data_IF_232459379002
#
_entry.id   IF_232459379002
#
_cell.length_a   1.000
_cell.length_b   1.000
_cell.length_c   1.000
_cell.angle_alpha   90.00
_cell.angle_beta   90.00
_cell.angle_gamma   90.00
#
_symmetry.space_group_name_H-M   'P 1'
#
loop_
_entity.id
_entity.type
_entity.pdbx_description
1 polymer ?
#
# COMPACT_ATOMS: atom_id res chain seq x y z
N UNK A 1 -8.36 -3.33 9.63
CA UNK A 1 -9.39 -2.10 9.84
C UNK A 1 -9.93 -1.31 11.15
N UNK A 2 -10.18 -0.32 11.38
CA UNK A 2 -11.47 -0.06 12.49
C UNK A 2 -11.93 0.67 12.01
N UNK A 3 -13.02 0.74 12.63
CA UNK A 3 -14.45 1.47 12.60
C UNK A 3 -14.84 2.15 13.75
N UNK A 4 -15.09 3.65 14.26
CA UNK A 4 -15.69 4.07 15.26
C UNK A 4 -16.91 4.85 14.50
N UNK A 5 -17.93 4.55 14.91
CA UNK A 5 -19.08 5.42 14.28
C UNK A 5 -19.35 6.77 15.14
N UNK A 6 -18.74 6.81 16.64
CA UNK A 6 -19.26 7.34 17.43
C UNK A 6 -18.18 8.62 16.83
N UNK A 7 -16.77 8.72 16.71
CA UNK A 7 -16.04 9.11 16.08
C UNK A 7 -16.10 9.94 14.91
N UNK A 8 -16.88 9.19 13.78
CA UNK A 8 -17.18 9.02 12.20
C UNK A 8 -16.22 9.08 11.61
N UNK A 9 -15.10 7.79 11.97
CA UNK A 9 -13.60 7.51 11.33
C UNK A 9 -14.00 5.99 10.99
N UNK A 10 -13.16 5.57 9.97
CA UNK A 10 -12.85 4.25 9.21
C UNK A 10 -11.08 4.60 9.11
N UNK A 11 -10.81 3.15 10.09
CA UNK A 11 -8.78 3.23 9.85
C UNK A 11 -8.70 2.55 9.35
N UNK A 12 -7.91 2.31 8.03
CA UNK A 12 -7.23 1.05 7.27
C UNK A 12 -5.95 1.40 7.72
N UNK A 13 -5.21 0.04 7.68
CA UNK A 13 -3.54 -0.46 7.98
C UNK A 13 -3.33 -1.10 6.55
N UNK A 14 -2.09 0.19 5.82
CA UNK A 14 -1.38 -0.76 4.88
C UNK A 14 0.01 -0.50 5.40
N UNK A 15 0.60 -1.96 4.95
CA UNK A 15 1.88 -2.14 4.91
C UNK A 15 3.11 -2.03 3.82
N UNK A 16 3.96 -1.26 3.84
CA UNK A 16 5.44 -1.85 3.00
C UNK A 16 5.86 -2.56 3.36
N UNK A 17 6.08 -4.01 2.45
CA UNK A 17 7.03 -5.02 2.88
C UNK A 17 8.15 -5.28 1.61
N UNK A 18 9.07 -5.97 2.32
CA UNK A 18 10.11 -5.93 0.87
C UNK A 18 11.67 -6.68 1.67
N UNK A 19 12.32 -7.04 0.77
CA UNK A 19 13.90 -6.81 1.27
C UNK A 19 14.37 -5.34 1.66
N UNK A 20 15.68 -6.01 2.96
CA UNK A 20 16.41 -4.85 3.14
C UNK A 20 16.96 -3.88 2.35
N UNK A 21 17.00 -2.46 2.27
CA UNK A 21 17.37 -1.28 1.40
C UNK A 21 16.50 -1.35 0.03
N UNK A 22 15.30 -2.03 0.11
CA UNK A 22 13.92 -2.07 -1.22
C UNK A 22 14.01 -0.38 -1.12
N UNK A 23 13.78 0.33 -0.36
CA UNK A 23 13.65 1.60 -0.51
C UNK A 23 11.93 2.18 -0.23
N UNK A 24 11.67 1.00 0.72
CA UNK A 24 10.22 1.18 2.06
C UNK A 24 10.29 2.68 2.53
N UNK A 25 11.30 3.20 3.36
CA UNK A 25 11.46 4.09 4.12
C UNK A 25 11.23 5.12 3.02
N UNK A 26 11.82 5.24 1.86
CA UNK A 26 12.45 6.35 0.92
C UNK A 26 10.52 6.74 0.23
N UNK A 27 9.51 5.03 -0.05
CA UNK A 27 8.31 5.25 -0.26
C UNK A 27 7.32 6.38 0.40
N UNK A 28 7.49 6.22 2.05
CA UNK A 28 7.25 6.79 2.91
C UNK A 28 7.70 8.03 2.61
N UNK A 29 8.84 8.33 2.73
CA UNK A 29 8.89 9.88 2.52
C UNK A 29 8.46 10.54 1.58
N UNK A 30 8.84 9.98 0.28
CA UNK A 30 8.23 10.45 -1.02
C UNK A 30 6.68 10.51 -0.86
N UNK A 31 6.26 9.91 -0.31
CA UNK A 31 4.47 10.06 -0.38
C UNK A 31 4.13 11.28 0.57
N UNK A 32 4.79 11.11 1.99
CA UNK A 32 4.83 12.20 2.18
C UNK A 32 5.04 13.49 1.76
N UNK A 33 6.13 13.74 1.16
CA UNK A 33 6.19 15.22 0.60
C UNK A 33 5.28 15.26 -0.57
N UNK A 34 5.01 14.80 -0.91
CA UNK A 34 3.68 14.79 -2.63
C UNK A 34 2.56 14.99 -1.89
N UNK A 35 1.88 13.99 -0.66
CA UNK A 35 0.97 14.16 -0.58
C UNK A 35 0.47 16.07 0.60
N UNK A 36 -0.67 16.71 0.32
CA UNK A 36 -0.92 17.89 0.66
C UNK A 36 -0.90 17.94 2.30
N UNK A 37 -0.44 19.20 2.84
CA UNK A 37 0.00 19.18 4.27
C UNK A 37 -1.14 19.06 5.15
N UNK A 38 -2.48 19.49 4.73
CA UNK A 38 -3.65 19.43 5.37
C UNK A 38 -4.06 18.05 5.33
N UNK A 39 -3.80 17.07 4.80
CA UNK A 39 -4.09 15.21 4.51
C UNK A 39 -2.90 14.42 5.33
N UNK A 40 -1.82 15.09 5.51
CA UNK A 40 -0.66 14.04 6.07
C UNK A 40 -0.35 14.43 7.38
N UNK A 41 -0.07 13.89 8.33
CA UNK A 41 0.87 14.06 9.50
C UNK A 41 2.07 13.67 9.45
N UNK A 42 2.85 13.81 10.86
CA UNK A 42 3.91 13.73 11.06
C UNK A 42 4.34 11.86 10.61
N UNK A 43 5.69 12.28 9.55
CA UNK A 43 5.99 10.84 9.41
C UNK A 43 7.18 10.40 11.03
N UNK A 44 6.40 9.35 11.20
CA UNK A 44 7.04 8.62 12.60
C UNK A 44 7.89 7.54 12.44
N UNK A 45 9.21 7.58 12.70
CA UNK A 45 10.30 6.20 13.18
C UNK A 45 9.99 5.48 14.06
N UNK A 46 9.61 5.00 14.92
CA UNK A 46 9.19 4.31 16.02
C UNK A 46 10.43 3.36 16.21
N UNK A 47 11.15 3.56 17.04
CA UNK A 47 12.32 2.83 18.24
C UNK A 47 11.74 2.04 19.39
N UNK A 48 11.97 0.75 19.90
CA UNK A 48 11.46 0.42 20.96
C UNK A 48 12.67 1.02 21.89
N UNK A 49 12.47 1.52 23.14
CA UNK A 49 14.15 1.40 24.14
C UNK A 49 14.43 0.37 25.11
N UNK A 50 13.61 -0.89 24.59
CA UNK A 50 14.32 -2.09 25.28
C UNK A 50 15.05 -2.95 24.43
N UNK A 51 16.11 -2.94 24.27
CA UNK A 51 17.11 -4.32 23.72
C UNK A 51 16.79 -5.00 22.27
N UNK A 52 15.68 -4.79 21.94
CA UNK A 52 14.81 -5.97 20.87
C UNK A 52 14.79 -3.98 20.08
N UNK A 53 15.29 -3.39 18.87
CA UNK A 53 14.99 -2.32 18.54
C UNK A 53 13.77 -2.83 17.03
N UNK A 54 12.73 -2.54 17.56
CA UNK A 54 11.95 -2.15 16.75
C UNK A 54 11.69 -0.82 15.85
N UNK A 55 12.29 -1.19 14.68
CA UNK A 55 12.45 0.15 13.62
C UNK A 55 11.57 -0.43 12.90
N UNK A 56 10.58 0.31 12.49
CA UNK A 56 9.59 0.95 11.31
C UNK A 56 9.16 2.01 11.53
N UNK A 57 8.87 2.82 10.04
CA UNK A 57 8.12 3.96 9.91
C UNK A 57 6.50 3.94 10.03
N UNK A 58 5.95 4.81 10.15
CA UNK A 58 4.37 4.97 10.01
C UNK A 58 3.93 6.42 9.39
N UNK A 59 3.91 6.21 8.24
CA UNK A 59 2.81 7.43 8.22
C UNK A 59 1.48 8.07 8.14
N UNK A 60 0.95 8.56 9.12
CA UNK A 60 -0.60 8.64 8.74
C UNK A 60 -1.60 9.54 7.79
N UNK A 61 -2.29 9.83 7.47
CA UNK A 61 -2.57 9.72 6.31
C UNK A 61 -4.44 10.30 7.13
N UNK A 62 -4.92 11.36 6.65
CA UNK A 62 -6.49 11.93 7.00
C UNK A 62 -7.09 12.56 5.19
N UNK A 63 -8.50 11.59 5.42
CA UNK A 63 -9.22 11.89 4.05
C UNK A 63 -10.52 12.55 5.00
N UNK A 64 -11.35 13.40 3.79
CA UNK A 64 -12.48 13.50 4.30
C UNK A 64 -13.80 13.44 3.07
N UNK A 65 -14.63 12.46 4.03
CA UNK A 65 -15.36 12.18 2.74
C UNK A 65 -16.82 12.43 3.08
N UNK A 66 -17.49 12.99 2.60
CA UNK A 66 -18.63 13.37 2.65
C UNK A 66 -19.96 12.02 2.50
N UNK A 67 -20.76 11.85 3.64
CA UNK A 67 -21.45 10.71 3.15
C UNK A 67 -22.76 10.87 2.51
N UNK A 68 -23.83 10.14 2.04
CA UNK A 68 -24.72 10.38 1.19
C UNK A 68 -26.05 11.02 2.41
N UNK A 69 -25.82 10.68 3.92
CA UNK A 69 -26.58 11.34 4.85
C UNK A 69 -26.53 12.74 5.56
N UNK A 70 -25.54 13.31 4.23
CA UNK A 70 -25.07 14.76 4.81
C UNK A 70 -24.12 15.10 6.17
N UNK A 71 -23.51 13.64 6.16
CA UNK A 71 -22.88 14.13 7.58
C UNK A 71 -20.85 14.09 6.36
N UNK A 72 -19.94 14.01 7.17
CA UNK A 72 -18.25 13.96 6.82
C UNK A 72 -18.22 12.69 7.55
N UNK A 73 -17.07 12.05 7.14
CA UNK A 73 -16.36 10.67 7.91
C UNK A 73 -15.07 10.68 7.54
N UNK A 74 -14.09 11.12 8.74
CA UNK A 74 -12.69 11.03 8.46
C UNK A 74 -12.42 9.53 7.82
N UNK A 75 -11.57 9.47 7.08
CA UNK A 75 -10.70 8.30 6.23
C UNK A 75 -9.50 8.59 6.75
N UNK A 76 -9.02 7.28 8.11
CA UNK A 76 -7.69 7.58 8.55
C UNK A 76 -6.76 6.45 7.78
N UNK A 77 -5.63 6.71 6.88
CA UNK A 77 -4.77 5.78 6.31
C UNK A 77 -3.44 5.47 6.76
N UNK A 78 -3.32 4.62 7.72
CA UNK A 78 -1.91 4.51 8.29
C UNK A 78 -0.83 3.35 7.49
N UNK A 79 -0.04 4.19 7.02
CA UNK A 79 0.79 3.35 6.22
C UNK A 79 2.48 3.08 7.22
N UNK A 80 2.71 2.24 7.09
CA UNK A 80 3.84 1.11 7.70
C UNK A 80 4.86 0.90 6.96
N UNK A 81 6.21 0.43 7.45
CA UNK A 81 7.01 -0.23 6.78
C UNK A 81 7.54 -1.65 7.79
N UNK A 82 7.61 -2.37 7.30
CA UNK A 82 8.92 -3.05 8.10
C UNK A 82 10.26 -3.45 7.90
N UNK A 83 10.90 -3.36 9.04
CA UNK A 83 12.32 -3.88 8.56
C UNK A 83 12.71 -5.02 7.74
N UNK A 84 13.86 -4.77 7.08
CA UNK A 84 13.79 -5.54 5.79
C UNK A 84 15.03 -6.53 6.21
N UNK A 85 15.60 -6.39 7.78
CA UNK A 85 16.92 -7.19 8.09
C UNK A 85 16.19 -8.86 8.79
N UNK A 86 16.55 -9.90 8.37
CA UNK A 86 16.56 -11.07 8.26
C UNK A 86 16.19 -11.25 10.14
N UNK A 87 16.98 -10.48 10.96
CA UNK A 87 16.90 -11.09 12.27
C UNK A 87 15.84 -10.28 12.75
N UNK A 88 14.85 -9.51 12.58
CA UNK A 88 13.75 -8.61 12.93
C UNK A 88 12.23 -9.22 12.65
N UNK A 89 12.16 -10.75 12.29
CA UNK A 89 11.05 -11.69 11.85
C UNK A 89 9.81 -11.07 13.27
N UNK A 90 10.03 -11.18 13.96
CA UNK A 90 9.21 -11.04 14.93
C UNK A 90 8.37 -9.12 15.26
N UNK A 91 9.24 -8.56 14.69
CA UNK A 91 8.74 -7.15 14.29
C UNK A 91 8.03 -6.61 12.93
N UNK A 92 8.24 -8.04 11.94
CA UNK A 92 7.32 -7.87 10.76
C UNK A 92 6.05 -8.39 11.39
N UNK A 93 6.29 -9.46 11.89
CA UNK A 93 5.08 -10.27 12.69
C UNK A 93 3.67 -9.25 13.18
N UNK A 94 4.32 -8.64 13.81
CA UNK A 94 3.81 -7.64 14.52
C UNK A 94 3.28 -6.23 13.93
N UNK A 95 3.73 -5.86 12.90
CA UNK A 95 3.37 -4.72 11.78
C UNK A 95 2.65 -5.42 10.83
N UNK A 96 2.71 -7.01 10.79
CA UNK A 96 1.39 -7.26 9.23
C UNK A 96 0.48 -7.62 10.10
N UNK A 97 0.70 -7.59 11.70
CA UNK A 97 -0.91 -7.68 12.34
C UNK A 97 -1.83 -7.06 11.95
N UNK A 98 -2.88 -7.43 11.85
CA UNK A 98 -4.29 -6.62 11.28
C UNK A 98 -4.08 -5.39 10.05
N UNK A 99 -2.81 -6.14 9.72
CA UNK A 99 -2.87 -4.80 8.07
C UNK A 99 -3.86 -5.78 7.32
N UNK A 100 -4.70 -4.48 6.29
CA UNK A 100 -5.61 -4.56 5.46
C UNK A 100 -4.94 -4.74 4.17
N UNK A 101 -4.04 -4.22 4.04
CA UNK A 101 -4.06 -4.49 2.20
C UNK A 101 -1.99 -4.21 2.39
N UNK A 102 -1.04 -5.29 1.90
CA UNK A 102 0.10 -5.35 1.59
C UNK A 102 0.53 -4.55 0.22
N UNK A 103 1.78 -3.51 0.00
CA UNK A 103 2.50 -3.48 -1.10
C UNK A 103 3.91 -4.06 -0.67
N UNK A 104 4.04 -5.23 -1.53
CA UNK A 104 5.72 -5.36 -1.67
C UNK A 104 6.53 -4.71 -2.55
N UNK A 105 7.26 -4.23 -2.06
CA UNK A 105 8.57 -3.23 -2.48
C UNK A 105 9.70 -3.82 -2.63
N UNK A 106 9.88 -4.42 -3.96
CA UNK A 106 10.92 -5.29 -4.91
C UNK A 106 11.91 -4.15 -5.10
N UNK A 107 13.40 -4.78 -4.97
CA UNK A 107 14.55 -4.36 -5.57
C UNK A 107 14.50 -4.42 -6.95
N UNK A 108 14.11 -3.45 -8.11
CA UNK A 108 14.57 -3.64 -9.55
C UNK A 108 16.09 -4.12 -10.04
N UNK A 109 17.08 -3.98 -9.10
CA UNK A 109 18.17 -4.43 -9.90
C UNK A 109 18.36 -6.16 -9.60
N UNK A 110 18.97 -6.63 -10.47
CA UNK A 110 19.11 -7.85 -11.41
C UNK A 110 19.42 -8.51 -10.37
N UNK A 111 20.90 -8.18 -9.56
CA UNK A 111 21.41 -8.32 -8.24
C UNK A 111 20.56 -8.98 -7.03
N UNK A 112 19.55 -8.05 -6.82
CA UNK A 112 18.71 -7.70 -5.92
C UNK A 112 17.55 -9.46 -5.98
N UNK A 113 17.57 -10.33 -7.25
CA UNK A 113 16.85 -11.16 -7.41
C UNK A 113 16.27 -12.38 -5.85
N UNK A 114 17.22 -12.81 -5.53
CA UNK A 114 17.28 -13.66 -4.89
C UNK A 114 16.79 -12.74 -3.49
N UNK A 115 16.98 -11.82 -3.02
CA UNK A 115 16.79 -10.98 -1.57
C UNK A 115 15.71 -10.74 -2.14
N UNK A 116 14.92 -10.92 -3.04
CA UNK A 116 13.14 -10.24 -2.84
C UNK A 116 12.68 -11.47 -3.09
N UNK A 117 12.94 -12.41 -3.52
CA UNK A 117 12.20 -14.05 -3.84
C UNK A 117 12.26 -14.50 -2.24
N UNK A 118 13.64 -14.35 -1.64
CA UNK A 118 13.57 -14.40 -0.28
C UNK A 118 12.54 -14.04 0.69
N UNK A 119 12.16 -12.72 0.51
CA UNK A 119 11.80 -11.71 1.96
C UNK A 119 9.90 -12.18 1.25
N UNK A 120 9.78 -12.21 -0.41
CA UNK A 120 8.68 -12.55 -0.56
C UNK A 120 7.56 -13.60 0.24
N UNK A 121 8.49 -14.87 0.37
CA UNK A 121 8.33 -16.14 1.15
C UNK A 121 8.60 -15.80 2.45
N UNK A 122 8.94 -15.05 2.70
CA UNK A 122 8.65 -14.75 4.68
C UNK A 122 7.55 -14.22 4.32
N UNK A 123 7.47 -13.05 3.44
CA UNK A 123 5.76 -12.39 3.68
C UNK A 123 5.06 -13.17 3.61
N UNK A 124 4.77 -14.68 2.96
CA UNK A 124 4.30 -15.76 3.09
C UNK A 124 3.84 -16.54 4.33
N UNK A 125 5.13 -16.79 4.82
CA UNK A 125 5.18 -17.08 6.02
C UNK A 125 4.84 -16.55 7.32
N UNK A 126 4.71 -15.37 7.40
CA UNK A 126 4.55 -14.22 8.25
C UNK A 126 2.59 -14.22 8.44
N UNK A 127 2.08 -14.26 6.64
CA UNK A 127 1.04 -14.15 6.73
C UNK A 127 0.47 -15.26 7.20
N UNK A 128 1.00 -16.59 6.89
CA UNK A 128 0.67 -17.41 7.49
C UNK A 128 0.27 -18.38 8.82
N UNK A 129 1.76 -18.04 9.64
CA UNK A 129 1.69 -18.21 11.03
C UNK A 129 0.65 -17.24 11.69
N UNK A 130 0.34 -15.90 10.97
CA UNK A 130 -1.12 -14.98 11.45
C UNK A 130 -2.38 -15.36 11.15
N UNK A 131 -2.75 -16.82 10.54
CA UNK A 131 -3.50 -17.81 10.49
C UNK A 131 -4.35 -16.77 9.04
N UNK A 132 -3.56 -16.30 8.44
CA UNK A 132 -3.78 -15.67 6.99
C UNK A 132 -3.02 -16.71 5.82
N UNK A 133 -4.00 -16.00 4.65
CA UNK A 133 -3.40 -16.52 3.06
C UNK A 133 -2.69 -14.80 2.30
N UNK A 134 -1.72 -16.01 1.07
CA UNK A 134 -1.58 -14.49 0.39
C UNK A 134 -3.33 -14.11 -0.11
N UNK A 135 -4.02 -14.89 -0.60
CA UNK A 135 -5.62 -14.42 -1.03
C UNK A 135 -6.34 -13.70 0.46
N UNK A 136 -5.87 -13.86 0.93
CA UNK A 136 -6.66 -13.39 2.28
C UNK A 136 -6.10 -11.30 2.20
N UNK A 137 -5.15 -11.13 1.92
CA UNK A 137 -4.62 -10.03 2.02
C UNK A 137 -4.24 -9.46 0.66
N UNK A 138 -5.04 -7.93 0.20
CA UNK A 138 -4.99 -7.13 -1.26
C UNK A 138 -3.32 -7.36 -1.41
N UNK A 139 -2.73 -6.98 -2.15
CA UNK A 139 -1.58 -7.02 -2.77
C UNK A 139 -1.03 -6.34 -4.09
N UNK A 140 -0.52 -5.37 -3.51
CA UNK A 140 0.55 -4.61 -4.69
C UNK A 140 2.10 -5.24 -5.04
N UNK A 141 2.63 -4.73 -6.28
CA UNK A 141 3.89 -5.10 -6.31
C UNK A 141 4.44 -4.03 -6.58
N UNK A 142 5.34 -3.08 -6.26
CA UNK A 142 6.26 -2.41 -6.51
C UNK A 142 7.86 -2.88 -7.02
N UNK A 143 8.38 -2.25 -8.41
CA UNK A 143 9.38 -2.59 -8.79
C UNK A 143 10.19 -1.02 -8.73
N UNK A 144 10.87 -0.91 -7.30
CA UNK A 144 11.39 0.21 -7.01
C UNK A 144 12.80 0.45 -7.90
N UNK A 145 13.52 1.46 -7.32
CA UNK A 145 14.81 2.22 -7.96
C UNK A 145 14.98 1.86 -9.45
N UNK A 146 14.24 1.77 -10.86
CA UNK A 146 14.32 2.12 -11.75
C UNK A 146 15.23 3.14 -12.47
N UNK A 147 15.63 4.03 -11.66
CA UNK A 147 16.71 5.30 -11.14
C UNK A 147 17.94 4.45 -11.98
N UNK A 148 18.49 3.54 -11.45
CA UNK A 148 19.73 2.35 -11.12
C UNK A 148 19.79 1.87 -12.40
N UNK A 149 21.15 1.54 -12.77
CA UNK A 149 21.90 0.83 -13.99
C UNK A 149 21.37 -0.52 -13.82
N UNK A 150 21.57 -1.85 -14.60
CA UNK A 150 21.81 -3.15 -14.37
C UNK A 150 19.98 -3.58 -13.33
N UNK A 151 19.29 -2.81 -13.88
CA UNK A 151 17.65 -3.28 -13.68
C UNK A 151 17.13 -4.28 -14.05
N UNK A 152 15.80 -4.88 -13.76
CA UNK A 152 15.02 -5.78 -14.93
C UNK A 152 14.23 -4.90 -16.06
N UNK A 153 14.79 -4.98 -17.56
CA UNK A 153 14.00 -4.43 -18.49
C UNK A 153 12.13 -4.26 -18.16
N UNK A 154 11.85 -3.20 -18.80
CA UNK A 154 10.14 -3.16 -18.45
C UNK A 154 9.81 -4.41 -18.91
N UNK A 155 9.74 -5.10 -19.96
CA UNK A 155 9.69 -6.00 -20.71
C UNK A 155 9.28 -7.27 -19.53
N UNK A 156 10.67 -6.96 -19.37
CA UNK A 156 10.52 -8.75 -17.68
C UNK A 156 9.48 -8.08 -16.94
N UNK A 157 9.09 -7.21 -16.31
CA UNK A 157 8.62 -6.67 -15.31
C UNK A 157 7.27 -7.19 -15.67
N UNK A 158 7.01 -6.42 -16.88
CA UNK A 158 5.69 -6.43 -18.03
C UNK A 158 5.03 -7.62 -18.30
N UNK A 159 6.08 -8.60 -18.80
CA UNK A 159 6.13 -10.60 -18.68
C UNK A 159 5.73 -11.33 -17.13
N UNK A 160 6.37 -10.59 -15.93
CA UNK A 160 5.62 -11.35 -14.44
C UNK A 160 4.38 -10.25 -14.67
N UNK A 161 4.40 -9.44 -14.25
CA UNK A 161 2.64 -8.95 -14.13
C UNK A 161 1.73 -9.47 -15.00
N UNK A 162 1.97 -9.73 -16.12
CA UNK A 162 1.07 -10.83 -16.84
C UNK A 162 0.59 -12.22 -16.45
N UNK A 163 1.55 -12.87 -15.73
CA UNK A 163 1.70 -14.47 -14.84
C UNK A 163 0.98 -13.86 -14.00
N UNK A 164 1.54 -13.23 -13.11
CA UNK A 164 0.90 -12.80 -12.16
C UNK A 164 -0.61 -12.54 -11.67
N UNK A 165 -1.24 -12.52 -10.80
CA UNK A 165 -2.82 -11.85 -10.12
C UNK A 165 -2.73 -10.31 -9.99
N UNK A 166 -1.68 -10.21 -9.12
CA UNK A 166 -1.34 -8.99 -8.03
C UNK A 166 -0.90 -7.82 -9.18
N UNK A 167 -1.62 -6.29 -9.01
CA UNK A 167 -1.22 -5.13 -10.01
C UNK A 167 0.41 -4.80 -9.57
N UNK A 168 1.24 -5.10 -11.01
CA UNK A 168 2.76 -4.74 -10.81
C UNK A 168 2.96 -3.04 -11.11
N UNK A 169 3.26 -2.06 -10.04
CA UNK A 169 4.30 -1.08 -10.26
C UNK A 169 5.55 -0.75 -10.39
N UNK A 170 5.97 0.04 -11.97
CA UNK A 170 7.23 0.77 -11.94
C UNK A 170 7.22 1.95 -11.00
N UNK A 171 8.54 1.93 -10.50
CA UNK A 171 8.82 3.21 -9.66
C UNK A 171 10.05 3.67 -9.49
N UNK A 172 10.55 4.96 -8.86
CA UNK A 172 11.74 5.48 -8.30
C UNK A 172 11.29 6.14 -6.98
N UNK A 173 11.61 5.91 -5.96
CA UNK A 173 11.10 6.56 -4.89
C UNK A 173 11.80 8.03 -4.58
N UNK A 174 13.00 7.96 -4.63
CA UNK A 174 14.23 8.53 -4.75
C UNK A 174 13.79 9.85 -5.68
N UNK A 175 13.11 9.77 -6.48
CA UNK A 175 12.03 10.91 -7.30
C UNK A 175 10.59 10.98 -7.33
N UNK A 176 10.35 9.81 -6.33
CA UNK A 176 8.40 10.65 -6.36
C UNK A 176 8.27 9.86 -7.11
N UNK A 177 8.11 9.18 -8.32
CA UNK A 177 7.94 9.22 -9.35
C UNK A 177 7.32 7.06 -9.08
N UNK A 178 6.20 6.77 -9.74
CA UNK A 178 4.81 5.33 -9.61
C UNK A 178 4.89 5.55 -7.90
N UNK A 179 5.27 6.22 -6.66
CA UNK A 179 5.13 6.40 -5.40
C UNK A 179 3.31 5.95 -5.16
N UNK A 180 2.85 7.64 -5.68
CA UNK A 180 1.80 7.95 -5.32
C UNK A 180 0.45 6.82 -6.41
N UNK A 181 1.03 5.60 -7.47
CA UNK A 181 0.41 5.26 -8.43
C UNK A 181 0.43 4.00 -7.28
N UNK A 182 1.28 3.39 -6.76
CA UNK A 182 1.40 2.07 -6.34
C UNK A 182 0.67 2.24 -5.15
N UNK A 183 0.77 3.20 -4.35
CA UNK A 183 0.06 3.23 -2.89
C UNK A 183 -0.97 3.31 -3.37
N UNK A 184 -2.03 4.37 -4.44
CA UNK A 184 -3.78 4.68 -4.60
C UNK A 184 -3.87 3.46 -5.08
N UNK A 185 -3.25 2.38 -5.64
CA UNK A 185 -3.68 1.17 -6.15
C UNK A 185 -3.79 0.14 -4.76
N UNK A 186 -2.89 0.19 -4.33
CA UNK A 186 -2.96 -0.29 -3.15
C UNK A 186 -4.41 -0.11 -2.03
N UNK A 187 -4.24 1.06 -2.03
CA UNK A 187 -5.49 1.65 -1.17
C UNK A 187 -7.21 1.41 -2.05
N UNK A 188 -6.76 1.44 -2.67
CA UNK A 188 -8.37 1.22 -4.01
C UNK A 188 -8.28 -0.12 -3.69
N UNK A 189 -7.34 -1.27 -4.02
CA UNK A 189 -7.53 -2.94 -3.53
C UNK A 189 -8.41 -2.99 -2.25
N UNK A 190 -7.45 -2.11 -1.31
CA UNK A 190 -8.00 -2.08 0.13
C UNK A 190 -9.69 -2.15 0.39
N UNK A 191 -9.88 -0.61 -0.12
CA UNK A 191 -10.99 -0.69 -0.26
C UNK A 191 -12.09 -1.60 -0.79
N UNK A 192 -11.85 -1.85 -1.89
CA UNK A 192 -12.53 -2.93 -2.79
C UNK A 192 -12.62 -3.88 -1.53
N UNK A 193 -11.86 -4.94 -0.97
CA UNK A 193 -11.82 -6.05 0.04
C UNK A 193 -12.76 -5.67 1.35
N UNK A 194 -12.24 -4.03 1.60
CA UNK A 194 -13.31 -4.26 3.14
C UNK A 194 -14.45 -4.08 2.98
N UNK A 195 -15.23 -3.04 1.94
CA UNK A 195 -16.65 -2.57 1.17
C UNK A 195 -17.27 -4.39 0.87
N UNK A 196 -16.39 -5.20 0.74
CA UNK A 196 -17.15 -6.56 0.30
C UNK A 196 -17.35 -7.59 1.33
N UNK A 197 -16.68 -7.21 2.31
CA UNK A 197 -16.31 -8.07 3.61
C UNK A 197 -17.48 -7.25 4.62
N UNK A 198 -17.50 -6.17 5.12
CA UNK A 198 -18.02 -5.30 5.30
C UNK A 198 -19.38 -4.49 5.09
N UNK A 199 -19.62 -4.34 3.84
CA UNK A 199 -20.55 -3.23 3.24
C UNK A 199 -20.77 -1.52 4.14
N UNK A 200 -19.20 -1.59 3.41
CA UNK A 200 -18.84 0.19 3.84
C UNK A 200 -20.13 1.35 3.18
N UNK A 201 -20.18 1.03 1.52
CA UNK A 201 -20.79 1.76 0.70
C UNK A 201 -22.17 1.54 1.25
N UNK A 202 -23.22 0.66 2.10
CA UNK A 202 -24.16 0.72 2.38
C UNK A 202 -24.30 1.33 4.08
N UNK A 203 -23.45 1.12 4.72
CA UNK A 203 -23.18 1.46 6.18
C UNK A 203 -22.70 2.98 6.17
N UNK A 204 -21.66 2.97 5.69
CA UNK A 204 -21.38 4.75 5.51
C UNK A 204 -21.87 5.31 4.40
N UNK A 205 -22.43 5.14 3.97
CA UNK A 205 -22.93 6.09 2.82
C UNK A 205 -21.83 6.74 1.30
N UNK A 206 -20.91 6.02 1.05
CA UNK A 206 -19.29 6.19 0.83
C UNK A 206 -18.92 5.78 -0.50
N UNK A 207 -19.22 5.76 -2.07
CA UNK A 207 -19.57 4.92 -2.86
C UNK A 207 -17.99 4.70 -3.15
N UNK A 208 -17.15 3.69 -3.58
CA UNK A 208 -15.99 3.57 -3.91
C UNK A 208 -15.38 4.50 -5.08
N UNK A 209 -16.08 4.96 -5.42
CA UNK A 209 -15.37 6.33 -6.82
C UNK A 209 -15.41 7.43 -5.75
N UNK A 210 -16.09 7.95 -4.93
CA UNK A 210 -16.50 9.03 -3.97
C UNK A 210 -14.87 8.60 -2.93
N UNK A 211 -14.89 7.64 -2.35
CA UNK A 211 -13.58 7.32 -1.91
C UNK A 211 -12.45 8.08 -2.12
N UNK A 212 -12.34 6.99 -3.40
CA UNK A 212 -11.14 7.50 -4.46
C UNK A 212 -10.87 8.39 -4.88
N UNK A 213 -11.82 9.57 -5.51
CA UNK A 213 -11.77 10.86 -5.61
C UNK A 213 -11.40 11.49 -4.38
N UNK A 214 -11.93 11.19 -2.93
CA UNK A 214 -11.39 11.92 -2.26
C UNK A 214 -9.93 12.00 -1.64
N UNK A 215 -9.56 10.49 -1.77
CA UNK A 215 -8.19 10.15 -1.70
C UNK A 215 -7.25 11.05 -2.58
N UNK A 216 -7.62 11.02 -4.05
CA UNK A 216 -7.19 11.58 -5.38
C UNK A 216 -6.50 12.95 -4.86
N UNK A 217 -7.83 13.59 -4.74
CA UNK A 217 -7.57 15.27 -4.22
C UNK A 217 -6.75 15.69 -3.22
N UNK A 218 -6.84 14.41 -2.17
CA UNK A 218 -6.34 14.72 -0.48
C UNK A 218 -4.56 14.47 -0.96
N UNK A 219 -4.52 13.92 -1.88
CA UNK A 219 -3.17 13.87 -2.44
C UNK A 219 -2.71 14.36 -3.61
N UNK A 220 -3.55 15.94 -3.70
CA UNK A 220 -3.09 16.59 -4.80
C UNK A 220 -3.62 16.09 -6.00
N UNK A 221 -3.88 15.41 -6.39
CA UNK A 221 -4.11 14.48 -7.89
C UNK A 221 -5.75 14.77 -8.39
N UNK A 222 -6.43 15.26 -7.79
CA UNK A 222 -7.90 15.68 -8.27
C UNK A 222 -7.90 15.52 -9.76
N UNK A 223 -9.11 14.61 -9.97
CA UNK A 223 -9.57 14.16 -11.66
C UNK A 223 -9.02 13.13 -12.24
N UNK A 224 -8.05 12.30 -11.83
CA UNK A 224 -6.38 11.50 -11.85
C UNK A 224 -7.00 10.27 -11.36
N UNK A 225 -8.03 10.35 -10.62
CA UNK A 225 -8.28 8.77 -10.42
C UNK A 225 -8.13 7.44 -10.91
N UNK A 226 -8.47 7.54 -11.95
CA UNK A 226 -8.60 6.84 -13.53
C UNK A 226 -7.52 6.45 -13.62
N UNK A 227 -6.41 7.29 -13.60
CA UNK A 227 -4.79 7.12 -14.27
C UNK A 227 -3.95 6.55 -13.31
N UNK A 228 -4.25 6.97 -12.14
CA UNK A 228 -3.55 6.95 -10.90
C UNK A 228 -3.93 5.26 -10.04
N UNK A 229 -5.23 4.48 -10.51
CA UNK A 229 -6.13 3.29 -10.21
C UNK A 229 -5.23 2.49 -11.38
N UNK A 230 -4.58 2.47 -12.11
CA UNK A 230 -4.04 1.37 -13.40
C UNK A 230 -2.67 1.24 -13.04
N UNK A 231 -2.36 0.23 -12.94
CA UNK A 231 -0.74 -0.19 -13.06
C UNK A 231 -0.78 -0.36 -14.17
N UNK A 232 1.02 -0.13 -13.93
CA UNK A 232 1.98 0.52 -15.84
C UNK A 232 1.66 -0.89 -16.18
N UNK A 233 1.43 -1.93 -15.97
CA UNK A 233 1.39 -3.10 -17.10
C UNK A 233 0.89 -4.71 -15.81
N UNK A 234 -0.41 -4.76 -16.77
CA UNK A 234 -1.02 -6.77 -16.66
C UNK A 234 -2.23 -6.19 -15.67
N UNK A 235 -2.08 -5.84 -15.04
CA UNK A 235 -3.70 -5.86 -14.33
C UNK A 235 -4.83 -5.73 -15.37
N UNK A 236 -5.47 -7.08 -15.88
CA UNK A 236 -6.71 -7.02 -16.38
C UNK A 236 -7.56 -6.24 -15.54
N UNK A 237 -8.00 -5.40 -16.04
CA UNK A 237 -9.06 -4.80 -15.88
C UNK A 237 -10.33 -5.54 -16.35
N UNK A 238 -10.82 -6.48 -15.64
CA UNK A 238 -11.96 -7.03 -15.95
C UNK A 238 -12.73 -6.07 -15.64
N UNK A 239 -13.08 -5.36 -17.29
CA UNK A 239 -14.47 -4.89 -17.43
C UNK A 239 -15.69 -5.95 -17.42
N UNK A 240 -16.40 -5.58 -16.27
CA UNK A 240 -17.39 -6.12 -16.47
C UNK A 240 -18.27 -5.00 -17.29
N UNK A 241 -17.90 -5.68 -18.58
CA UNK A 241 -19.09 -5.75 -19.65
C UNK A 241 -20.59 -6.10 -19.24
N UNK A 242 -21.42 -5.02 -19.14
CA UNK A 242 -22.69 -5.03 -18.80
C UNK A 242 -23.58 -6.30 -19.83
N UNK A 243 -23.88 -6.73 -19.01
CA UNK A 243 -25.24 -7.46 -19.24
C UNK A 243 -26.70 -6.45 -19.10
#
# INVERSE_FOLDING_TARGET
MQLNFAAREVAIKLVYYGPALSGKTTNLKALHELTRSDSRGRLMTLETKDDRTLFFDMLPLVFKADTTEGGAMNLRVKVFTVPGQVVHASTRRLVLQGADAVAFIADSQIAETENNAASFLDLRTNLKELGRSMRDVPLVIQFNKRDLPNVRSDAEIDDLARRGKEPVFKASAVHGKGVIESFFGLLDRAWQKLDGEHDLTRKLGIKPEQFMAKAAASLGYAGRERELARAHVGGSIIKKEGA
#
